data_IF_713517012012
#
_entry.id   IF_713517012012
#
_cell.length_a   1.000
_cell.length_b   1.000
_cell.length_c   1.000
_cell.angle_alpha   90.00
_cell.angle_beta   90.00
_cell.angle_gamma   90.00
#
_symmetry.space_group_name_H-M   'P 1'
#
loop_
_entity.id
_entity.type
_entity.pdbx_description
1 polymer ?
#
# COMPACT_ATOMS: atom_id res chain seq x y z
N UNK A 1 -6.22 19.17 -27.94
CA UNK A 1 -5.33 20.31 -27.70
C UNK A 1 -4.58 19.63 -26.84
N UNK A 2 -3.33 18.86 -27.29
CA UNK A 2 -2.55 17.93 -25.91
C UNK A 2 -1.84 19.06 -25.13
N UNK A 3 -1.61 18.25 -23.99
CA UNK A 3 -0.74 19.07 -22.78
C UNK A 3 0.11 17.37 -22.79
N UNK A 4 1.39 18.25 -23.02
CA UNK A 4 2.46 16.56 -22.68
C UNK A 4 3.22 17.26 -21.59
N UNK A 5 3.15 16.83 -20.26
CA UNK A 5 4.61 17.30 -19.08
C UNK A 5 5.24 16.11 -19.69
N UNK A 6 6.85 16.95 -20.39
CA UNK A 6 7.86 16.19 -19.56
C UNK A 6 8.86 16.65 -18.29
N UNK A 7 9.27 16.04 -17.40
CA UNK A 7 10.22 16.71 -16.37
C UNK A 7 11.34 15.76 -16.40
N UNK A 8 12.41 16.56 -17.00
CA UNK A 8 13.61 16.68 -16.67
C UNK A 8 14.75 17.37 -15.68
N UNK A 9 15.19 17.16 -14.74
CA UNK A 9 16.27 17.50 -14.00
C UNK A 9 16.99 19.08 -13.68
N UNK A 10 17.42 18.54 -12.23
CA UNK A 10 18.36 19.60 -11.21
C UNK A 10 18.82 20.92 -12.17
N UNK A 11 18.16 21.97 -11.24
CA UNK A 11 19.16 23.01 -10.56
C UNK A 11 18.84 23.22 -9.49
N UNK A 12 19.14 23.33 -8.47
CA UNK A 12 19.03 23.91 -6.93
C UNK A 12 18.91 25.34 -6.78
N UNK A 13 18.31 26.29 -6.95
CA UNK A 13 18.17 28.13 -6.20
C UNK A 13 17.41 28.25 -5.19
N UNK A 14 17.84 28.25 -4.24
CA UNK A 14 16.95 28.36 -2.67
C UNK A 14 16.42 29.86 -2.68
N UNK A 15 15.18 29.86 -2.14
CA UNK A 15 14.49 31.43 -1.78
C UNK A 15 13.30 31.34 -2.28
N UNK A 16 11.92 30.68 -2.71
CA UNK A 16 10.76 31.31 -2.66
C UNK A 16 10.05 30.51 -1.18
N UNK A 17 9.59 31.54 -0.66
CA UNK A 17 8.44 31.16 0.41
C UNK A 17 7.36 30.07 -0.48
N UNK A 18 7.19 28.75 0.49
CA UNK A 18 6.29 27.89 -0.38
C UNK A 18 4.80 28.31 0.07
N UNK A 19 4.20 29.04 -1.22
CA UNK A 19 2.94 28.77 -0.63
C UNK A 19 1.87 27.45 -0.21
N UNK A 20 1.01 27.67 0.69
CA UNK A 20 0.66 26.26 1.28
C UNK A 20 -0.05 25.28 0.16
N UNK A 21 0.68 24.46 -0.16
CA UNK A 21 -0.11 23.75 -1.14
C UNK A 21 -1.38 22.95 -0.72
N UNK A 22 -2.84 23.66 -1.25
CA UNK A 22 -3.83 23.29 -1.05
C UNK A 22 -3.90 22.15 -1.90
N UNK A 23 -3.62 20.83 -1.08
CA UNK A 23 -4.60 19.54 -1.08
C UNK A 23 -5.57 19.68 -1.40
N UNK A 24 -5.72 18.95 -2.71
CA UNK A 24 -7.62 18.98 -3.54
C UNK A 24 -8.44 17.85 -2.21
N UNK A 25 -8.82 19.36 -1.76
CA UNK A 25 -10.17 18.21 -0.41
C UNK A 25 -11.00 17.53 -0.89
N UNK A 26 -11.87 16.31 -0.97
CA UNK A 26 -12.51 16.12 -1.16
C UNK A 26 -14.04 16.76 -0.45
N UNK A 27 -14.65 17.57 -0.81
CA UNK A 27 -16.01 18.12 -0.31
C UNK A 27 -16.95 17.45 0.64
N UNK A 28 -16.20 16.95 1.60
CA UNK A 28 -17.55 16.39 2.45
C UNK A 28 -18.62 16.63 3.00
N UNK A 29 -19.81 16.30 2.61
CA UNK A 29 -20.72 16.97 3.06
C UNK A 29 -20.94 17.03 4.28
N UNK A 30 -20.66 18.24 5.04
CA UNK A 30 -21.40 19.12 6.07
C UNK A 30 -21.82 17.98 7.47
N UNK A 31 -20.99 17.41 8.38
CA UNK A 31 -21.67 16.68 9.51
C UNK A 31 -21.69 15.08 9.10
N UNK A 32 -20.91 14.68 7.87
CA UNK A 32 -20.74 13.44 7.76
C UNK A 32 -19.41 12.82 7.89
N UNK A 33 -19.07 12.00 8.70
CA UNK A 33 -17.71 11.34 8.70
C UNK A 33 -17.53 10.80 7.04
N UNK A 34 -16.35 11.12 7.02
CA UNK A 34 -15.24 10.46 5.55
C UNK A 34 -15.52 9.09 5.70
N UNK A 35 -15.58 8.39 6.83
CA UNK A 35 -15.69 6.91 6.96
C UNK A 35 -16.74 6.41 6.76
N UNK A 36 -17.78 6.78 6.71
CA UNK A 36 -19.04 6.51 6.01
C UNK A 36 -19.30 6.30 4.69
N UNK A 37 -18.93 7.70 4.24
CA UNK A 37 -19.00 8.36 3.38
C UNK A 37 -18.07 6.70 2.37
N UNK A 38 -16.83 6.89 2.73
CA UNK A 38 -16.12 5.62 2.22
C UNK A 38 -16.53 4.07 2.00
N UNK A 39 -17.74 3.72 3.13
CA UNK A 39 -18.02 2.87 3.25
C UNK A 39 -19.41 2.40 2.34
N UNK A 40 -20.33 3.71 2.03
CA UNK A 40 -20.61 4.03 1.15
C UNK A 40 -19.96 3.46 -0.51
N UNK A 41 -19.39 4.49 -0.99
CA UNK A 41 -18.37 4.41 -1.98
C UNK A 41 -18.02 2.31 -2.01
N UNK A 42 -17.43 2.08 -1.99
CA UNK A 42 -16.92 0.53 -0.92
C UNK A 42 -18.36 -0.28 -1.16
N UNK A 43 -19.38 -0.15 -1.24
CA UNK A 43 -20.68 -0.82 -1.66
C UNK A 43 -21.07 -0.37 -2.70
N UNK A 44 -20.96 0.75 -3.63
CA UNK A 44 -20.90 0.95 -5.01
C UNK A 44 -19.95 0.71 -5.69
N UNK A 45 -18.41 0.56 -5.52
CA UNK A 45 -17.40 0.55 -5.63
C UNK A 45 -17.50 -0.97 -7.36
N UNK A 46 -17.94 -1.97 -7.39
CA UNK A 46 -18.23 -3.23 -7.97
C UNK A 46 -18.88 -2.28 -9.59
N UNK A 47 -20.10 -1.65 -9.36
CA UNK A 47 -20.66 -1.19 -10.59
C UNK A 47 -19.77 -0.05 -11.24
N UNK A 48 -19.03 0.70 -10.18
CA UNK A 48 -18.56 2.29 -10.96
C UNK A 48 -16.99 1.59 -11.49
N UNK A 49 -16.20 0.59 -10.50
CA UNK A 49 -14.86 0.40 -11.59
C UNK A 49 -14.82 -0.07 -12.73
N UNK A 50 -13.98 0.21 -13.40
CA UNK A 50 -13.62 1.00 -14.81
C UNK A 50 -15.08 1.02 -15.89
N UNK A 51 -16.00 1.77 -14.82
CA UNK A 51 -17.03 2.08 -16.17
C UNK A 51 -16.73 3.34 -16.30
N UNK A 52 -16.24 3.11 -17.90
CA UNK A 52 -16.13 4.42 -18.51
C UNK A 52 -17.21 5.29 -18.56
N UNK A 53 -18.24 5.34 -18.65
CA UNK A 53 -19.30 5.98 -19.05
C UNK A 53 -20.15 7.08 -17.65
N UNK A 54 -19.53 6.74 -16.30
CA UNK A 54 -19.30 8.17 -15.15
C UNK A 54 -17.97 8.40 -14.86
N UNK A 55 -17.05 7.65 -15.19
CA UNK A 55 -15.45 8.11 -14.43
C UNK A 55 -15.41 9.80 -15.04
N UNK A 56 -14.79 9.76 -14.31
CA UNK A 56 -14.21 11.31 -13.52
C UNK A 56 -13.51 11.58 -14.87
N UNK A 57 -11.56 10.64 -15.12
CA UNK A 57 -10.91 11.08 -15.72
C UNK A 57 -10.69 9.30 -16.11
N UNK A 58 -9.74 9.52 -17.31
CA UNK A 58 -8.70 8.48 -17.90
C UNK A 58 -7.11 8.42 -17.09
N UNK A 59 -7.33 7.50 -16.08
CA UNK A 59 -5.29 7.34 -16.10
C UNK A 59 -4.55 6.36 -16.51
N UNK A 60 -3.72 6.86 -16.37
CA UNK A 60 -2.01 6.24 -16.94
C UNK A 60 -1.51 5.90 -16.35
N UNK A 61 -0.66 4.50 -16.19
CA UNK A 61 0.21 3.76 -14.99
C UNK A 61 1.54 3.93 -16.20
N UNK A 62 2.90 4.77 -16.10
CA UNK A 62 3.90 4.30 -16.87
C UNK A 62 4.18 2.98 -16.54
N UNK A 63 4.25 2.37 -17.75
CA UNK A 63 4.54 0.57 -17.16
C UNK A 63 3.59 -0.57 -17.78
N UNK A 64 2.30 0.32 -18.00
CA UNK A 64 1.38 -0.21 -18.51
C UNK A 64 0.52 0.03 -19.44
N UNK A 65 0.06 -0.84 -20.60
CA UNK A 65 -0.18 -0.59 -22.20
C UNK A 65 -1.89 0.04 -22.09
N UNK A 66 -2.53 -0.23 -20.69
CA UNK A 66 -4.13 0.05 -20.76
C UNK A 66 -4.50 1.12 -19.69
N UNK A 67 -5.41 1.76 -19.93
CA UNK A 67 -5.62 3.08 -19.17
C UNK A 67 -6.65 2.48 -18.41
N UNK A 68 -6.92 3.19 -17.18
CA UNK A 68 -8.10 3.12 -15.80
C UNK A 68 -9.05 4.03 -15.82
N UNK A 69 -10.66 3.77 -16.49
CA UNK A 69 -11.10 4.82 -16.08
C UNK A 69 -11.21 5.25 -14.42
N UNK A 70 -11.40 6.42 -14.09
CA UNK A 70 -11.22 6.21 -12.71
C UNK A 70 -12.07 7.38 -12.12
N UNK A 71 -12.59 7.64 -10.88
CA UNK A 71 -13.68 7.81 -9.81
C UNK A 71 -12.68 8.67 -9.44
N UNK A 72 -12.88 10.32 -8.87
CA UNK A 72 -12.49 10.89 -8.19
C UNK A 72 -11.91 11.21 -6.89
N UNK A 73 -13.25 10.47 -6.26
CA UNK A 73 -13.76 10.61 -5.00
C UNK A 73 -13.03 9.01 -4.41
N UNK A 74 -13.24 7.67 -4.93
CA UNK A 74 -12.65 6.19 -4.43
C UNK A 74 -10.66 7.34 -3.99
N UNK A 75 -10.28 8.02 -5.13
CA UNK A 75 -8.90 8.05 -5.11
C UNK A 75 -8.35 9.37 -3.66
N UNK A 76 -9.27 10.29 -3.90
CA UNK A 76 -8.57 11.41 -3.42
C UNK A 76 -9.32 11.07 -1.66
N UNK A 77 -9.91 10.11 -1.05
CA UNK A 77 -10.54 10.24 -0.27
C UNK A 77 -9.42 9.05 0.71
N UNK A 78 -8.49 8.45 0.37
CA UNK A 78 -7.78 7.02 0.12
C UNK A 78 -6.56 7.29 0.11
N UNK A 79 -6.19 8.03 -0.66
CA UNK A 79 -4.36 8.87 -1.28
C UNK A 79 -4.15 10.01 -1.04
N UNK A 80 -2.84 10.12 -0.57
CA UNK A 80 -2.55 11.82 -0.17
C UNK A 80 -1.88 12.28 -1.48
N UNK A 81 -1.17 11.16 -2.19
CA UNK A 81 -1.04 11.45 -3.72
C UNK A 81 -2.05 11.69 -4.68
N UNK A 82 -3.02 11.05 -4.72
CA UNK A 82 -4.37 11.57 -5.78
C UNK A 82 -5.08 13.17 -4.83
N UNK A 83 -4.92 13.15 -3.74
CA UNK A 83 -5.73 14.47 -3.65
C UNK A 83 -4.48 15.84 -3.90
N UNK A 84 -3.57 15.46 -4.01
CA UNK A 84 -2.32 16.77 -4.66
C UNK A 84 -2.42 16.43 -6.18
N UNK A 85 -1.92 15.37 -6.61
CA UNK A 85 -2.20 15.11 -8.14
C UNK A 85 -3.27 15.98 -9.10
N UNK A 86 -4.08 15.24 -8.86
CA UNK A 86 -5.81 15.85 -9.06
C UNK A 86 -5.98 17.44 -9.02
N UNK A 87 -5.35 18.05 -8.21
CA UNK A 87 -5.77 19.41 -7.78
C UNK A 87 -6.12 20.29 -8.77
N UNK A 88 -5.47 20.17 -10.00
CA UNK A 88 -6.07 21.18 -11.24
C UNK A 88 -6.55 20.07 -12.45
N UNK A 89 -6.88 19.02 -12.26
CA UNK A 89 -7.53 17.93 -13.03
C UNK A 89 -9.39 18.47 -12.91
N UNK A 90 -9.69 18.31 -14.65
CA UNK A 90 -10.94 18.45 -14.50
C UNK A 90 -11.57 17.07 -15.01
N UNK A 91 -13.16 17.26 -14.95
CA UNK A 91 -13.87 15.80 -16.18
C UNK A 91 -13.72 15.95 -16.83
N UNK A 92 -12.85 14.47 -17.21
CA UNK A 92 -12.40 14.02 -19.07
C UNK A 92 -10.93 14.56 -19.13
N UNK A 93 -9.96 14.90 -18.08
CA UNK A 93 -8.64 14.82 -18.65
C UNK A 93 -7.74 13.92 -18.51
N UNK A 94 -7.02 13.33 -18.97
CA UNK A 94 -6.04 12.34 -18.77
C UNK A 94 -4.89 12.43 -18.37
N UNK A 95 -4.89 11.54 -16.87
CA UNK A 95 -3.63 11.71 -16.27
C UNK A 95 -2.53 10.43 -16.40
N UNK A 96 -1.22 11.42 -15.93
CA UNK A 96 -0.41 9.84 -16.16
C UNK A 96 0.29 9.64 -14.87
N UNK A 97 0.53 8.32 -14.19
CA UNK A 97 1.21 8.82 -13.46
C UNK A 97 2.29 7.70 -13.17
N UNK A 98 3.49 7.76 -11.88
CA UNK A 98 4.90 7.08 -12.07
C UNK A 98 4.51 6.63 -10.65
N UNK A 99 4.73 4.64 -10.87
CA UNK A 99 4.98 3.99 -9.95
C UNK A 99 6.19 3.01 -9.54
N UNK A 100 6.49 2.44 -8.38
CA UNK A 100 7.66 2.15 -8.38
C UNK A 100 7.13 0.92 -8.90
N UNK A 101 5.94 -0.20 -8.73
CA UNK A 101 5.82 -0.56 -9.59
C UNK A 101 4.43 -1.34 -10.07
N UNK A 102 4.66 -0.56 -11.23
CA UNK A 102 3.43 -0.48 -12.27
C UNK A 102 2.01 -1.85 -11.90
N UNK A 103 2.55 -3.25 -12.15
CA UNK A 103 2.27 -4.12 -12.03
C UNK A 103 1.36 -4.68 -11.36
N UNK A 104 1.56 -3.90 -10.20
CA UNK A 104 0.66 -4.08 -9.05
C UNK A 104 -0.74 -3.47 -8.89
N UNK A 105 -0.57 -2.43 -9.40
CA UNK A 105 -1.52 -1.44 -9.54
C UNK A 105 -2.96 -1.62 -9.18
N UNK A 106 -3.52 -2.73 -10.74
CA UNK A 106 -4.58 -2.75 -10.81
C UNK A 106 -5.38 -3.12 -9.13
N UNK A 107 -4.78 -4.24 -8.87
CA UNK A 107 -5.32 -4.70 -7.34
C UNK A 107 -5.42 -3.79 -6.72
N UNK A 108 -4.53 -2.96 -6.59
CA UNK A 108 -4.68 -1.98 -5.87
C UNK A 108 -5.94 -1.08 -5.80
N UNK A 109 -5.51 -0.93 -7.02
CA UNK A 109 -7.62 0.22 -7.43
C UNK A 109 -8.33 -0.14 -7.47
N UNK A 110 -8.40 -1.94 -7.42
CA UNK A 110 -9.54 -2.71 -7.41
C UNK A 110 -10.34 -2.38 -5.78
N UNK A 111 -9.32 -2.89 -4.92
CA UNK A 111 -8.95 -2.56 -3.59
C UNK A 111 -9.46 -0.84 -3.06
N UNK A 112 -9.37 0.06 -3.65
CA UNK A 112 -9.92 1.45 -3.66
C UNK A 112 -11.43 1.63 -4.01
N UNK A 113 -11.32 0.49 -4.42
CA UNK A 113 -12.82 0.56 -5.17
C UNK A 113 -14.06 -0.40 -4.11
N UNK A 114 -13.87 -1.23 -3.89
CA UNK A 114 -14.48 -2.37 -3.21
C UNK A 114 -14.22 -2.42 -1.84
N UNK A 115 -13.35 -2.34 -1.24
CA UNK A 115 -12.94 -1.96 0.09
C UNK A 115 -12.40 -3.23 0.44
N UNK A 116 -12.16 -4.59 -0.32
CA UNK A 116 -12.41 -6.24 -0.27
C UNK A 116 -11.13 -6.43 0.43
N UNK A 117 -11.00 -6.57 1.51
CA UNK A 117 -9.34 -6.38 2.30
C UNK A 117 -9.08 -8.16 1.71
N UNK A 118 -9.71 -9.28 1.84
CA UNK A 118 -9.51 -10.01 1.83
C UNK A 118 -9.10 -10.76 0.39
N UNK A 119 -9.88 -10.50 -0.11
CA UNK A 119 -9.42 -10.30 -1.69
C UNK A 119 -8.05 -10.13 -2.57
N UNK A 120 -7.92 -8.76 -1.74
CA UNK A 120 -6.31 -7.90 -2.09
C UNK A 120 -5.45 -9.00 -1.37
N UNK A 121 -5.72 -9.24 -0.38
CA UNK A 121 -4.80 -10.37 0.71
C UNK A 121 -4.54 -11.51 -0.28
N UNK A 122 -5.49 -12.03 -0.92
CA UNK A 122 -5.06 -13.17 -1.70
C UNK A 122 -4.55 -12.96 -2.85
N UNK A 123 -4.04 -11.54 -3.70
CA UNK A 123 -3.11 -11.07 -4.42
C UNK A 123 -1.72 -11.26 -4.25
N UNK A 124 -1.44 -10.74 -3.08
CA UNK A 124 -0.27 -10.69 -1.98
C UNK A 124 0.81 -11.93 -2.67
N UNK A 125 1.75 -11.96 -3.22
CA UNK A 125 2.61 -13.07 -3.31
C UNK A 125 3.90 -12.60 -2.56
N UNK A 126 4.82 -13.61 -2.47
CA UNK A 126 6.29 -12.98 -1.97
C UNK A 126 6.98 -12.42 -3.13
N UNK A 127 6.99 -12.43 -4.37
CA UNK A 127 7.37 -11.92 -5.31
C UNK A 127 6.82 -10.63 -5.71
N UNK A 128 5.47 -9.89 -5.61
CA UNK A 128 4.98 -8.84 -5.69
C UNK A 128 4.93 -7.60 -4.33
N UNK A 129 5.28 -8.37 -3.00
CA UNK A 129 4.70 -7.85 -1.84
C UNK A 129 5.65 -6.03 -1.78
N UNK A 130 6.50 -6.40 -2.08
CA UNK A 130 7.91 -5.38 -1.64
C UNK A 130 7.43 -4.72 -2.71
N UNK A 131 7.14 -4.63 -4.24
CA UNK A 131 6.23 -3.64 -5.10
C UNK A 131 4.88 -3.05 -4.73
N UNK A 132 3.81 -4.00 -4.09
CA UNK A 132 2.85 -3.00 -3.43
C UNK A 132 3.17 -2.39 -2.37
N UNK A 133 3.90 -2.70 -1.51
CA UNK A 133 4.38 -2.27 -0.59
C UNK A 133 4.98 -0.51 -0.62
N UNK A 134 6.18 -0.52 -1.68
CA UNK A 134 6.33 0.87 -2.37
C UNK A 134 5.30 1.48 -3.32
N UNK A 135 4.50 0.97 -3.82
CA UNK A 135 3.30 1.65 -4.43
C UNK A 135 2.22 2.08 -3.00
N UNK A 136 2.10 1.57 -1.99
CA UNK A 136 1.00 2.11 -0.69
C UNK A 136 1.64 2.99 -0.44
N UNK A 137 3.25 3.28 0.00
CA UNK A 137 4.16 4.22 0.43
C UNK A 137 3.95 5.68 -0.76
N UNK A 138 4.06 5.59 -2.08
CA UNK A 138 4.05 6.17 -2.90
C UNK A 138 2.70 6.73 -3.41
N UNK A 139 1.84 6.27 -3.26
CA UNK A 139 0.83 6.70 -3.25
C UNK A 139 -0.15 7.15 -2.06
N UNK A 140 0.67 6.87 -1.07
CA UNK A 140 0.16 7.35 0.75
C UNK A 140 -0.98 7.05 1.08
N UNK A 141 -1.04 5.79 0.59
CA UNK A 141 -2.86 5.12 1.22
C UNK A 141 -2.72 5.27 2.89
N UNK A 142 -3.93 5.07 3.05
CA UNK A 142 -4.70 4.98 5.06
C UNK A 142 -3.66 3.78 5.38
N UNK A 143 -4.23 3.89 6.81
CA UNK A 143 -3.29 2.85 7.97
C UNK A 143 -4.15 1.39 7.24
N UNK A 144 -5.26 1.02 6.91
CA UNK A 144 -6.18 0.19 6.30
C UNK A 144 -5.22 -0.72 5.55
N UNK A 145 -4.90 0.14 4.33
CA UNK A 145 -4.03 -0.74 2.91
C UNK A 145 -2.56 -0.81 3.73
N UNK A 146 -1.99 -0.01 4.88
CA UNK A 146 -1.08 -0.56 5.28
C UNK A 146 -0.91 -2.02 6.44
N UNK A 147 -2.07 -1.81 7.13
CA UNK A 147 -2.21 -3.38 7.48
C UNK A 147 -2.38 -4.47 6.89
N UNK A 148 -3.51 -4.71 5.85
CA UNK A 148 -3.22 -5.67 5.18
C UNK A 148 -1.74 -6.06 4.66
N UNK A 149 -0.72 -5.20 4.18
CA UNK A 149 0.47 -5.84 3.87
C UNK A 149 1.10 -6.23 4.79
N UNK A 150 1.05 -5.37 6.14
CA UNK A 150 1.91 -5.75 7.21
C UNK A 150 1.46 -7.18 7.86
N UNK A 151 0.35 -7.61 7.83
CA UNK A 151 -0.38 -8.58 7.87
C UNK A 151 -0.43 -9.96 6.81
N UNK A 152 0.31 -9.52 5.84
CA UNK A 152 0.74 -10.05 5.03
C UNK A 152 2.25 -10.97 5.22
N UNK A 153 3.31 -9.77 5.54
CA UNK A 153 4.44 -9.90 6.09
C UNK A 153 4.61 -10.88 7.13
N UNK A 154 3.96 -10.20 8.40
CA UNK A 154 3.95 -11.63 9.07
C UNK A 154 3.51 -12.54 9.09
N UNK A 155 2.81 -13.02 7.91
CA UNK A 155 1.99 -13.81 8.07
C UNK A 155 2.85 -15.45 6.90
N UNK A 156 3.62 -14.90 5.96
CA UNK A 156 3.99 -15.61 4.55
C UNK A 156 5.22 -14.83 4.51
N UNK A 157 5.66 -14.04 4.98
CA UNK A 157 7.47 -13.45 4.46
C UNK A 157 8.25 -13.51 5.87
N UNK A 158 7.98 -13.34 7.04
CA UNK A 158 8.70 -13.36 8.11
C UNK A 158 8.63 -14.90 8.50
N UNK A 159 7.39 -15.50 8.61
CA UNK A 159 7.61 -17.09 8.78
C UNK A 159 8.60 -17.90 7.91
N UNK A 160 8.27 -17.86 6.49
CA UNK A 160 9.39 -18.60 5.64
C UNK A 160 10.69 -18.30 6.35
N UNK A 161 11.34 -17.24 6.50
CA UNK A 161 12.65 -16.59 6.48
C UNK A 161 13.03 -17.54 8.01
N UNK A 162 12.30 -17.73 8.85
CA UNK A 162 12.62 -18.47 9.98
C UNK A 162 12.37 -19.97 10.00
N UNK A 163 11.77 -20.46 9.16
CA UNK A 163 12.00 -21.96 8.70
C UNK A 163 13.12 -22.44 7.72
N UNK A 164 14.10 -21.26 7.16
CA UNK A 164 15.04 -21.66 6.66
C UNK A 164 15.99 -21.56 7.12
N UNK A 165 16.34 -21.46 8.50
CA UNK A 165 17.18 -21.17 9.47
C UNK A 165 17.86 -22.44 10.49
N UNK A 166 16.22 -23.83 10.43
CA UNK A 166 16.31 -24.90 11.45
C UNK A 166 17.01 -26.20 11.19
N UNK A 167 18.21 -25.82 9.86
CA UNK A 167 18.33 -26.82 9.61
C UNK A 167 20.20 -26.97 10.51
N UNK A 168 20.46 -26.87 11.43
CA UNK A 168 21.76 -27.24 12.04
C UNK A 168 21.58 -27.53 13.79
N UNK A 169 21.70 -29.03 13.97
CA UNK A 169 21.78 -29.78 15.37
C UNK A 169 20.55 -30.20 16.10
N UNK A 170 20.10 -31.28 16.10
CA UNK A 170 19.85 -32.27 17.07
C UNK A 170 21.15 -32.72 17.39
N UNK A 171 21.37 -33.14 18.95
CA UNK A 171 22.52 -34.53 18.95
C UNK A 171 23.33 -34.22 19.72
N UNK A 172 23.58 -33.97 20.55
CA UNK A 172 24.45 -34.77 21.84
C UNK A 172 23.96 -35.01 23.26
N UNK A 173 22.89 -35.96 23.57
CA UNK A 173 22.72 -36.53 24.55
C UNK A 173 23.88 -36.63 25.45
N UNK A 174 24.20 -35.75 26.61
CA UNK A 174 25.01 -36.54 27.91
C UNK A 174 24.31 -36.84 28.11
N UNK A 175 23.33 -38.05 28.96
CA UNK A 175 23.29 -38.89 30.01
C UNK A 175 24.20 -39.93 30.53
N UNK A 176 24.58 -40.00 32.05
CA UNK A 176 24.75 -40.83 32.44
C UNK A 176 26.18 -40.83 33.27
N UNK A 177 26.24 -40.60 34.54
CA UNK A 177 26.36 -40.72 36.07
C UNK A 177 28.02 -41.11 35.87
N UNK A 178 28.86 -40.52 36.76
CA UNK A 178 29.59 -41.08 38.15
C UNK A 178 29.20 -40.26 39.10
N UNK A 179 28.99 -40.87 40.10
CA UNK A 179 29.43 -41.63 41.51
C UNK A 179 30.95 -41.31 41.65
N UNK A 180 31.81 -40.86 42.92
CA UNK A 180 30.73 -40.82 43.99
C UNK A 180 31.48 -40.01 45.22
N UNK A 181 31.91 -39.84 46.24
CA UNK A 181 32.66 -39.47 47.58
C UNK A 181 32.85 -38.41 48.13
N UNK A 182 31.93 -38.42 49.28
CA UNK A 182 32.43 -38.27 50.77
C UNK A 182 33.24 -37.68 51.06
N UNK A 183 32.92 -36.60 52.28
CA UNK A 183 33.61 -36.22 53.32
C UNK A 183 33.18 -34.51 54.18
N UNK A 184 32.31 -34.97 54.53
CA UNK A 184 32.02 -34.66 56.45
C UNK A 184 32.82 -34.04 57.08
N UNK A 185 32.32 -32.44 57.53
CA UNK A 185 32.87 -32.43 59.13
C UNK A 185 31.76 -31.62 59.53
N UNK A 186 30.84 -31.54 60.37
CA UNK A 186 30.77 -30.32 61.64
C UNK A 186 31.84 -29.96 62.36
N UNK A 187 31.24 -29.16 62.84
CA UNK A 187 31.78 -28.96 63.90
C UNK A 187 31.25 -26.88 64.61
N UNK A 188 30.03 -26.86 64.93
CA UNK A 188 29.65 -25.73 65.77
C UNK A 188 29.29 -24.42 65.22
#
# INVERSE_FOLDING_TARGET
MHASAVVCDERVTENQSQSPCKARHFKAIEGIPSTYILEKLHQLGPRYYGDKSTAFAELYVEGIDKPFWVHEEYLVLQSVFFQETLQNVTSGDIITITLPSPDTFEHILQYLYDGDADKWYDTLTPENYFGVWQNIESLGLGIEARAICLTYYHSEIKKKNLNDDDDDDDDEMIDDDMMDDDDEECIR
#
